data_IF_146791536213
#
_entry.id   IF_146791536213
#
_cell.length_a   1.000
_cell.length_b   1.000
_cell.length_c   1.000
_cell.angle_alpha   90.00
_cell.angle_beta   90.00
_cell.angle_gamma   90.00
#
_symmetry.space_group_name_H-M   'P 1'
#
loop_
_entity.id
_entity.type
_entity.pdbx_description
1 polymer ?
#
# COMPACT_ATOMS: atom_id res chain seq x y z
N UNK A 1 26.30 10.08 -10.17
CA UNK A 1 24.98 10.79 -9.75
C UNK A 1 24.29 10.92 -8.56
N UNK A 2 23.92 12.06 -8.40
CA UNK A 2 23.21 12.13 -7.11
C UNK A 2 22.11 11.98 -7.29
N UNK A 3 21.38 10.57 -6.72
CA UNK A 3 19.97 10.81 -7.13
C UNK A 3 18.84 11.63 -6.33
N UNK A 4 18.36 12.22 -6.78
CA UNK A 4 16.83 13.61 -6.14
C UNK A 4 15.86 13.07 -5.28
N UNK A 5 16.29 13.89 -4.29
CA UNK A 5 14.82 13.20 -3.13
C UNK A 5 14.36 14.90 -2.68
N UNK A 6 12.99 14.42 -2.84
CA UNK A 6 12.28 15.67 -2.56
C UNK A 6 12.46 15.89 -0.57
N UNK A 7 12.42 17.48 -0.92
CA UNK A 7 12.57 17.60 0.38
C UNK A 7 11.05 17.23 1.52
N UNK A 8 10.23 16.96 0.82
CA UNK A 8 9.11 16.84 1.40
C UNK A 8 9.17 15.24 1.57
N UNK A 9 10.19 14.53 1.13
CA UNK A 9 10.42 12.99 1.59
C UNK A 9 10.72 13.47 2.91
N UNK A 10 11.60 14.29 3.44
CA UNK A 10 12.13 14.49 4.99
C UNK A 10 11.30 14.68 6.04
N UNK A 11 10.17 15.36 5.13
CA UNK A 11 9.08 16.40 6.38
C UNK A 11 8.37 15.42 6.38
N UNK A 12 7.67 14.77 5.64
CA UNK A 12 7.01 13.33 6.24
C UNK A 12 7.87 12.24 7.14
N UNK A 13 8.79 11.91 6.71
CA UNK A 13 9.56 10.87 7.28
C UNK A 13 9.95 11.35 8.63
N UNK A 14 10.50 12.59 9.15
CA UNK A 14 10.26 12.81 10.31
C UNK A 14 8.81 13.30 11.20
N UNK A 15 8.23 13.70 10.69
CA UNK A 15 6.37 13.53 11.10
C UNK A 15 6.30 12.09 11.44
N UNK A 16 6.62 11.22 10.45
CA UNK A 16 6.11 9.91 10.89
C UNK A 16 7.02 9.34 12.23
N UNK A 17 8.29 9.42 12.38
CA UNK A 17 8.88 8.91 13.72
C UNK A 17 8.77 9.93 14.84
N UNK A 18 7.89 11.31 14.58
CA UNK A 18 7.54 11.64 15.37
C UNK A 18 6.16 11.01 16.30
N UNK A 19 5.20 10.32 15.28
CA UNK A 19 3.84 9.98 15.68
C UNK A 19 3.74 8.55 15.88
N UNK A 20 4.81 7.89 15.41
CA UNK A 20 5.56 6.50 16.16
C UNK A 20 5.87 6.50 17.50
N UNK A 21 6.60 7.44 17.83
CA UNK A 21 7.37 7.52 19.43
C UNK A 21 6.03 7.44 20.29
N UNK A 22 5.02 8.81 19.51
CA UNK A 22 4.31 9.10 20.48
C UNK A 22 3.02 8.10 20.42
N UNK A 23 2.20 7.53 19.47
CA UNK A 23 1.02 6.74 19.89
C UNK A 23 1.34 5.40 19.30
N UNK A 24 2.59 4.85 19.01
CA UNK A 24 2.65 3.80 18.56
C UNK A 24 2.27 3.32 17.19
N UNK A 25 2.60 2.23 16.70
CA UNK A 25 2.62 2.01 14.73
C UNK A 25 1.09 1.67 14.16
N UNK A 26 0.11 1.11 15.37
CA UNK A 26 -1.42 0.83 15.31
C UNK A 26 -2.27 2.07 15.37
N UNK A 27 -1.76 3.19 15.54
CA UNK A 27 -2.51 4.23 15.37
C UNK A 27 -2.81 4.83 14.09
N UNK A 28 -4.07 5.49 14.31
CA UNK A 28 -4.23 5.73 12.68
C UNK A 28 -3.80 7.08 12.67
N UNK A 29 -3.02 7.90 12.87
CA UNK A 29 -2.29 8.65 12.79
C UNK A 29 -0.85 8.63 12.51
N UNK A 30 -0.75 7.63 13.28
CA UNK A 30 1.16 6.84 12.47
C UNK A 30 0.57 6.31 11.15
N UNK A 31 -0.37 5.37 11.45
CA UNK A 31 -0.89 5.38 9.75
C UNK A 31 -1.07 6.08 8.50
N UNK A 32 -1.06 7.44 8.57
CA UNK A 32 -1.49 8.20 7.97
C UNK A 32 0.05 8.95 7.72
N UNK A 33 0.54 9.02 8.86
CA UNK A 33 1.76 9.87 8.49
C UNK A 33 2.92 8.49 7.47
N UNK A 34 2.94 7.02 8.01
CA UNK A 34 3.54 6.07 7.04
C UNK A 34 3.13 6.66 5.55
N UNK A 35 1.46 6.64 5.22
CA UNK A 35 1.37 6.65 4.17
C UNK A 35 1.83 8.16 3.41
N UNK A 36 2.07 8.64 4.28
CA UNK A 36 2.03 10.22 3.32
C UNK A 36 4.00 9.88 3.01
N UNK A 37 4.73 9.30 4.22
CA UNK A 37 5.82 8.69 3.78
C UNK A 37 6.22 7.87 2.74
N UNK A 38 5.33 7.11 2.11
CA UNK A 38 5.49 6.14 1.25
C UNK A 38 5.43 6.69 -0.14
N UNK A 39 4.68 7.91 -0.03
CA UNK A 39 3.97 8.67 -1.32
C UNK A 39 4.89 9.24 -1.75
N UNK A 40 6.11 10.31 -0.97
CA UNK A 40 7.21 11.17 -1.18
C UNK A 40 8.55 10.06 -1.07
N UNK A 41 8.38 8.96 -0.89
CA UNK A 41 9.57 7.66 -0.83
C UNK A 41 10.33 8.41 -2.55
N UNK A 42 11.60 8.34 -2.37
CA UNK A 42 12.08 8.60 -3.89
C UNK A 42 12.29 7.19 -4.33
N UNK A 43 11.88 7.33 -5.66
CA UNK A 43 11.80 6.11 -6.98
C UNK A 43 13.33 5.19 -6.37
N UNK A 44 14.19 5.33 -6.66
CA UNK A 44 15.67 4.50 -6.26
C UNK A 44 15.00 3.95 -4.71
N UNK A 45 14.80 4.26 -3.88
CA UNK A 45 13.98 3.99 -2.71
C UNK A 45 13.20 2.92 -2.73
N UNK A 46 12.12 3.50 -3.21
CA UNK A 46 10.62 2.77 -4.04
C UNK A 46 11.24 1.02 -4.41
N UNK A 47 12.37 1.34 -5.64
CA UNK A 47 12.93 -0.07 -6.25
C UNK A 47 13.36 -0.92 -5.43
N UNK A 48 14.71 -0.25 -3.99
CA UNK A 48 15.28 -0.98 -2.75
C UNK A 48 14.31 -1.71 -1.95
N UNK A 49 12.89 -1.47 -1.38
CA UNK A 49 12.39 -1.54 -0.46
C UNK A 49 11.18 -2.80 -1.57
N UNK A 50 11.13 -2.55 -2.89
CA UNK A 50 10.20 -3.54 -3.15
C UNK A 50 11.34 -4.95 -3.80
N UNK A 51 12.75 -4.95 -3.74
CA UNK A 51 13.30 -5.72 -3.84
C UNK A 51 13.43 -6.34 -1.99
N UNK A 52 13.63 -5.42 -1.26
CA UNK A 52 13.43 -6.15 -0.01
C UNK A 52 12.18 -6.84 0.63
N UNK A 53 11.11 -6.36 -0.07
CA UNK A 53 9.74 -6.82 -0.15
C UNK A 53 9.83 -8.77 -0.54
N UNK A 54 10.38 -8.48 -1.50
CA UNK A 54 10.64 -10.29 -2.32
C UNK A 54 11.40 -10.86 -1.29
N UNK A 55 12.33 -9.97 -0.97
CA UNK A 55 13.22 -10.76 -0.46
C UNK A 55 13.12 -11.21 0.97
N UNK A 56 11.86 -10.90 1.65
CA UNK A 56 11.01 -11.26 2.71
C UNK A 56 9.86 -11.97 2.82
N UNK A 57 9.61 -11.89 1.51
CA UNK A 57 8.05 -12.39 1.17
C UNK A 57 6.76 -11.62 2.17
N UNK A 58 7.25 -10.38 1.94
CA UNK A 58 5.95 -9.39 2.32
C UNK A 58 4.88 -9.32 1.41
N UNK A 59 4.87 -9.66 0.24
CA UNK A 59 3.54 -9.61 -0.99
C UNK A 59 3.67 -11.16 -1.65
N UNK A 60 2.46 -11.53 -1.81
CA UNK A 60 1.99 -12.44 -2.51
C UNK A 60 2.82 -12.54 -3.81
N UNK A 61 2.90 -13.32 -4.97
CA UNK A 61 3.22 -13.42 -5.89
C UNK A 61 1.69 -12.40 -6.83
N UNK A 62 2.13 -11.57 -7.60
CA UNK A 62 1.37 -10.58 -8.50
C UNK A 62 0.01 -11.74 -9.02
N UNK A 63 -0.95 -11.36 -8.95
CA UNK A 63 -2.33 -12.21 -9.58
C UNK A 63 -2.25 -11.21 -11.07
N UNK A 64 -2.31 -10.40 -11.37
CA UNK A 64 -1.67 -9.99 -12.45
C UNK A 64 -1.11 -8.39 -12.83
N UNK A 65 -1.07 -8.42 -13.90
CA UNK A 65 -0.09 -6.72 -14.62
C UNK A 65 -1.29 -5.73 -15.35
N UNK A 66 -0.95 -4.53 -15.09
CA UNK A 66 -0.87 -3.48 -16.30
C UNK A 66 -0.79 -3.58 -17.15
N UNK A 67 -1.32 -2.91 -18.26
CA UNK A 67 -1.00 -3.04 -19.77
C UNK A 67 0.63 -2.51 -19.60
N UNK A 68 0.99 -1.57 -18.52
CA UNK A 68 2.11 -0.84 -18.70
C UNK A 68 3.16 -1.28 -17.75
N UNK A 69 2.74 -2.55 -17.51
CA UNK A 69 3.50 -3.76 -16.44
C UNK A 69 3.37 -3.74 -14.75
N UNK A 70 2.50 -2.40 -14.30
CA UNK A 70 2.36 -2.61 -12.78
C UNK A 70 1.67 -3.65 -12.35
N UNK A 71 2.32 -4.37 -11.30
CA UNK A 71 1.62 -5.64 -10.96
C UNK A 71 -0.08 -5.39 -9.90
N UNK A 72 -0.51 -5.89 -10.03
CA UNK A 72 -2.02 -6.20 -9.98
C UNK A 72 -1.96 -7.32 -8.66
N UNK A 73 -2.67 -7.08 -7.40
CA UNK A 73 -2.91 -8.05 -6.44
C UNK A 73 -4.40 -8.46 -6.08
N UNK A 74 -4.70 -9.49 -6.44
CA UNK A 74 -6.38 -9.86 -5.35
C UNK A 74 -6.45 -9.98 -4.18
N UNK A 75 -7.22 -9.31 -3.45
CA UNK A 75 -7.04 -9.43 -2.22
C UNK A 75 -7.38 -10.26 -1.85
N UNK A 76 -8.00 -11.65 -2.75
CA UNK A 76 -7.45 -12.96 -1.86
C UNK A 76 -6.63 -13.67 -1.90
N UNK A 77 -5.40 -12.80 -2.24
CA UNK A 77 -3.98 -14.20 -2.63
C UNK A 77 -3.74 -13.03 -1.52
N UNK A 78 -4.08 -11.67 -1.10
CA UNK A 78 -3.21 -11.26 -0.03
C UNK A 78 -3.65 -12.07 1.44
N UNK A 79 -4.74 -11.73 1.14
CA UNK A 79 -5.53 -12.85 2.60
C UNK A 79 -4.87 -13.78 2.94
N UNK A 80 -5.02 -14.92 1.99
CA UNK A 80 -4.14 -15.98 1.95
C UNK A 80 -3.01 -16.20 2.40
N UNK A 81 -1.88 -15.46 1.78
CA UNK A 81 -0.41 -14.82 1.52
C UNK A 81 -0.29 -14.43 3.90
N UNK A 82 -1.11 -14.05 4.17
CA UNK A 82 -0.97 -13.11 5.56
C UNK A 82 -1.89 -14.30 6.25
N UNK A 83 -2.59 -15.64 6.02
CA UNK A 83 -3.41 -16.61 6.93
C UNK A 83 -4.49 -15.47 7.37
N UNK A 84 -4.92 -14.45 6.94
CA UNK A 84 -6.00 -13.48 7.41
C UNK A 84 -7.38 -13.90 6.70
N UNK A 85 -8.73 -13.80 6.92
CA UNK A 85 -9.78 -14.19 6.79
C UNK A 85 -10.06 -12.54 5.43
N UNK A 86 -10.57 -13.38 4.26
CA UNK A 86 -10.89 -12.10 3.28
C UNK A 86 -11.56 -10.48 4.17
N UNK A 87 -12.67 -10.71 4.58
CA UNK A 87 -13.03 -9.57 5.61
C UNK A 87 -11.91 -8.78 6.22
N UNK A 88 -11.20 -9.65 6.99
CA UNK A 88 -10.21 -8.92 7.78
C UNK A 88 -9.38 -8.05 6.77
N UNK A 89 -8.91 -8.68 5.70
CA UNK A 89 -7.99 -7.92 4.51
C UNK A 89 -9.09 -6.75 3.77
N UNK A 90 -9.99 -6.92 3.91
CA UNK A 90 -11.02 -5.82 3.36
C UNK A 90 -11.44 -5.27 4.08
N UNK A 91 -11.45 -5.01 5.60
CA UNK A 91 -11.57 -3.72 6.62
C UNK A 91 -10.15 -3.29 6.40
N UNK A 92 -9.18 -3.96 6.31
CA UNK A 92 -7.38 -3.21 6.33
C UNK A 92 -7.59 -2.60 5.32
N UNK A 93 -8.32 -2.72 3.72
CA UNK A 93 -8.06 -2.26 2.59
C UNK A 93 -8.83 -1.05 2.76
N UNK A 94 -10.25 -1.35 2.95
CA UNK A 94 -11.01 0.44 3.03
C UNK A 94 -10.19 1.04 4.28
N UNK A 95 -9.85 0.91 5.53
CA UNK A 95 -9.33 1.77 6.50
C UNK A 95 -7.94 2.11 5.71
N UNK A 96 -7.14 1.51 4.93
CA UNK A 96 -6.10 2.58 4.29
C UNK A 96 -6.32 3.08 3.10
N UNK A 97 -7.94 2.62 2.51
CA UNK A 97 -8.05 3.82 1.65
C UNK A 97 -9.11 5.01 2.46
N UNK A 98 -9.40 4.88 3.41
CA UNK A 98 -9.78 6.02 3.99
C UNK A 98 -8.52 7.13 4.61
N UNK A 99 -7.82 6.57 5.29
CA UNK A 99 -6.35 7.35 5.57
C UNK A 99 -5.79 8.09 4.43
N UNK A 100 -5.91 7.48 3.11
CA UNK A 100 -5.79 7.91 2.27
C UNK A 100 -5.86 9.04 1.69
N UNK A 101 -7.46 9.18 1.71
CA UNK A 101 -8.30 9.97 1.39
C UNK A 101 -7.96 11.18 2.51
N UNK A 102 -8.24 11.52 3.92
CA UNK A 102 -7.89 12.07 4.89
C UNK A 102 -6.69 12.78 5.00
N UNK A 103 -5.67 12.20 4.09
CA UNK A 103 -4.23 13.19 3.97
C UNK A 103 -4.38 13.58 2.66
N UNK A 104 -5.58 13.54 1.81
CA UNK A 104 -5.22 14.46 0.70
C UNK A 104 -5.03 13.30 -0.83
N UNK A 105 -4.74 11.76 -0.90
CA UNK A 105 -4.42 11.17 -1.40
C UNK A 105 -5.46 10.50 -2.32
N UNK A 106 -5.30 10.02 -3.97
CA UNK A 106 -6.10 9.68 -4.78
C UNK A 106 -6.41 7.94 -4.14
N UNK A 107 -7.14 7.44 -4.29
CA UNK A 107 -7.55 6.19 -4.39
C UNK A 107 -7.60 5.32 -5.88
N UNK A 108 -7.09 5.71 -7.20
CA UNK A 108 -7.44 5.86 -8.06
C UNK A 108 -6.73 4.28 -8.53
N UNK A 109 -5.34 3.72 -7.95
CA UNK A 109 -4.58 2.89 -7.45
C UNK A 109 -5.46 1.29 -7.11
N UNK A 110 -6.44 1.48 -6.55
CA UNK A 110 -7.61 0.52 -6.14
C UNK A 110 -9.16 0.32 -6.83
N UNK A 111 -8.56 -1.00 -7.41
CA UNK A 111 -10.06 -1.14 -8.95
C UNK A 111 -11.35 -1.94 -7.49
N UNK A 112 -12.13 -1.34 -7.28
CA UNK A 112 -12.90 -2.27 -6.97
C UNK A 112 -14.22 -2.26 -7.61
N UNK A 113 -14.56 -3.55 -8.15
CA UNK A 113 -15.31 -4.34 -9.62
C UNK A 113 -16.88 -4.41 -8.22
N UNK A 114 -17.75 -3.71 -8.48
CA UNK A 114 -19.24 -4.15 -7.56
C UNK A 114 -19.84 -4.88 -8.40
N UNK A 115 -19.87 -5.43 -9.50
CA UNK A 115 -20.87 -6.25 -10.46
C UNK A 115 -19.96 -7.02 -11.03
N UNK A 116 -19.36 -7.97 -10.79
CA UNK A 116 -18.95 -9.12 -11.26
C UNK A 116 -19.87 -10.40 -11.38
N UNK A 117 -21.09 -10.70 -11.85
CA UNK A 117 -21.90 -11.30 -12.98
C UNK A 117 -20.99 -12.31 -13.59
N UNK A 118 -20.57 -13.11 -13.15
CA UNK A 118 -20.21 -14.54 -13.97
C UNK A 118 -21.60 -15.82 -14.58
N UNK A 119 -21.57 -15.47 -15.81
CA UNK A 119 -22.16 -16.54 -16.21
C UNK A 119 -21.42 -17.81 -16.85
N UNK A 120 -21.79 -19.23 -16.61
CA UNK A 120 -20.74 -20.55 -16.77
C UNK A 120 -21.76 -20.87 -18.02
N UNK A 121 -20.97 -21.11 -19.43
CA UNK A 121 -20.95 -21.72 -20.53
C UNK A 121 -22.11 -23.09 -19.79
N UNK A 122 -23.20 -23.76 -20.37
CA UNK A 122 -23.78 -24.71 -20.12
C UNK A 122 -23.43 -26.02 -21.03
#
# INVERSE_FOLDING_TARGET
MIEYVDPEFFKAFDHYKAMLEQYGEHHPITEQAFILTMHYTPEHIKEEMHQKAKELNLLPPPSGYTDEGEPMYRLEDIAKHFGISFEEAEQRLLQMMDNRQKVGLSNDGVLINPNSNFNRVQ
#
